data_IF_328998897611
#
_entry.id   IF_328998897611
#
_cell.length_a   1.000
_cell.length_b   1.000
_cell.length_c   1.000
_cell.angle_alpha   90.00
_cell.angle_beta   90.00
_cell.angle_gamma   90.00
#
_symmetry.space_group_name_H-M   'P 1'
#
loop_
_entity.id
_entity.type
_entity.pdbx_description
1 polymer ?
#
# COMPACT_ATOMS: atom_id res chain seq x y z
N UNK A 1 10.44 12.46 5.97
CA UNK A 1 9.22 12.59 6.31
C UNK A 1 9.23 10.68 5.93
N UNK A 2 8.87 9.91 6.73
CA UNK A 2 8.61 8.43 7.02
C UNK A 2 7.42 8.05 6.25
N UNK A 3 8.15 6.69 5.42
CA UNK A 3 7.06 6.40 4.57
C UNK A 3 7.01 5.10 4.85
N UNK A 4 6.12 4.20 4.07
CA UNK A 4 6.12 2.20 4.13
C UNK A 4 4.61 2.24 3.29
N UNK A 5 5.26 1.38 2.73
CA UNK A 5 3.82 0.35 2.04
C UNK A 5 3.80 -1.19 2.70
N UNK A 6 2.06 -0.96 3.09
CA UNK A 6 1.90 -2.09 3.51
C UNK A 6 0.79 -2.78 3.45
N UNK A 7 0.51 -4.48 3.79
CA UNK A 7 -0.80 -5.01 3.22
C UNK A 7 -1.95 -4.85 4.91
N UNK A 8 -2.75 -4.26 4.58
CA UNK A 8 -3.68 -4.47 5.89
C UNK A 8 -3.83 -6.16 5.92
N UNK A 9 -3.85 -6.66 7.13
CA UNK A 9 -4.01 -7.78 7.45
C UNK A 9 -5.28 -8.61 8.29
N UNK A 10 -4.91 -8.04 9.68
CA UNK A 10 -6.30 -8.24 10.31
C UNK A 10 -6.24 -7.23 11.36
N UNK A 11 -7.49 -7.02 11.91
CA UNK A 11 -8.18 -6.41 13.18
C UNK A 11 -8.23 -7.02 14.44
N UNK A 12 -7.16 -6.61 15.51
CA UNK A 12 -7.21 -7.49 16.75
C UNK A 12 -7.22 -6.55 17.50
N UNK A 13 -6.69 -7.21 19.13
CA UNK A 13 -6.78 -6.44 20.25
C UNK A 13 -5.67 -6.86 20.99
N UNK A 14 -4.74 -5.40 21.56
CA UNK A 14 -3.93 -5.73 22.59
C UNK A 14 -3.79 -5.32 24.18
N UNK A 15 -3.63 -5.99 25.01
CA UNK A 15 -3.88 -5.62 26.34
C UNK A 15 -2.63 -4.47 26.69
N UNK A 16 -2.71 -3.45 26.83
CA UNK A 16 -1.45 -2.82 27.93
C UNK A 16 -1.56 -3.63 28.96
N UNK A 17 0.12 -3.03 29.76
CA UNK A 17 0.25 -3.41 31.50
C UNK A 17 -0.45 -2.33 32.39
N UNK A 18 -1.29 -1.74 31.60
CA UNK A 18 -2.09 -1.06 32.73
C UNK A 18 -3.67 -1.68 32.54
N UNK A 19 -3.73 -3.01 31.88
CA UNK A 19 -4.93 -3.56 31.79
C UNK A 19 -6.34 -3.26 30.87
N UNK A 20 -5.69 -1.83 30.15
CA UNK A 20 -6.65 -1.19 29.09
C UNK A 20 -6.51 -2.34 27.47
N UNK A 21 -7.95 -2.32 26.70
CA UNK A 21 -7.99 -2.88 25.69
C UNK A 21 -7.69 -1.99 24.60
N UNK A 22 -6.44 -2.16 23.74
CA UNK A 22 -6.33 -1.11 22.24
C UNK A 22 -6.90 -2.30 21.28
N UNK A 23 -7.56 -1.61 20.53
CA UNK A 23 -8.01 -2.24 18.94
C UNK A 23 -6.84 -1.84 18.32
N UNK A 24 -6.20 -2.90 17.30
CA UNK A 24 -5.49 -2.51 17.08
C UNK A 24 -5.35 -3.23 15.28
N UNK A 25 -4.95 -2.56 14.59
CA UNK A 25 -4.79 -3.12 12.92
C UNK A 25 -3.44 -3.75 12.98
N UNK A 26 -2.97 -5.01 12.36
CA UNK A 26 -1.68 -5.34 11.19
C UNK A 26 -1.80 -5.47 10.36
N UNK A 27 -0.69 -4.73 10.00
CA UNK A 27 -0.30 -4.11 8.53
C UNK A 27 1.24 -4.65 8.70
N UNK A 28 1.40 -5.25 7.43
CA UNK A 28 2.74 -6.10 6.65
C UNK A 28 3.12 -5.12 6.45
N UNK A 29 3.89 -4.89 6.79
CA UNK A 29 4.76 -3.53 6.17
C UNK A 29 5.90 -4.37 5.83
N UNK A 30 6.13 -5.31 4.58
CA UNK A 30 7.16 -5.83 3.85
C UNK A 30 8.16 -4.34 3.71
N UNK A 31 9.57 -5.12 3.55
CA UNK A 31 10.68 -4.11 2.73
C UNK A 31 10.02 -3.73 2.03
N UNK A 32 10.27 -1.81 1.45
CA UNK A 32 10.08 -1.71 0.40
C UNK A 32 11.94 -1.31 0.04
N UNK A 33 11.92 -1.37 -1.76
CA UNK A 33 13.53 -1.50 -2.22
C UNK A 33 13.00 0.18 -3.40
N UNK A 34 13.99 0.91 -3.32
CA UNK A 34 13.96 2.04 -3.73
C UNK A 34 14.53 1.58 -5.70
N UNK A 35 13.68 1.88 -6.61
CA UNK A 35 13.50 1.67 -7.49
C UNK A 35 13.95 2.66 -8.61
N UNK A 36 13.75 3.55 -8.34
CA UNK A 36 13.92 4.84 -9.29
C UNK A 36 13.85 6.19 -8.20
N UNK A 37 15.00 7.03 -8.51
CA UNK A 37 15.00 8.39 -7.68
C UNK A 37 15.19 9.43 -9.29
N UNK A 38 13.53 10.38 -8.69
CA UNK A 38 13.69 11.38 -9.66
C UNK A 38 14.30 12.93 -8.83
N UNK A 39 14.96 13.70 -9.80
CA UNK A 39 15.28 14.77 -8.66
C UNK A 39 14.47 15.63 -9.40
N UNK A 40 13.56 16.38 -8.65
CA UNK A 40 12.43 17.58 -8.70
C UNK A 40 12.42 18.96 -8.30
N UNK A 41 13.74 19.76 -8.79
CA UNK A 41 14.39 20.71 -8.22
C UNK A 41 15.66 20.74 -7.14
N UNK A 42 16.04 21.89 -6.80
CA UNK A 42 17.22 21.88 -5.93
C UNK A 42 17.44 21.60 -4.71
N UNK A 43 15.88 21.12 -4.16
CA UNK A 43 15.72 20.84 -2.79
C UNK A 43 14.69 19.70 -2.10
N UNK A 44 14.07 19.05 -3.49
CA UNK A 44 13.51 17.68 -3.05
C UNK A 44 13.78 16.70 -4.32
N UNK A 45 13.91 15.43 -3.64
CA UNK A 45 13.82 14.36 -4.10
C UNK A 45 12.54 13.89 -4.14
N UNK A 46 12.06 12.90 -5.43
CA UNK A 46 10.91 12.23 -5.54
C UNK A 46 11.57 10.65 -5.76
N UNK A 47 11.47 9.72 -4.89
CA UNK A 47 11.51 8.50 -4.46
C UNK A 47 10.38 7.49 -5.20
N UNK A 48 10.86 6.67 -6.54
CA UNK A 48 10.15 5.49 -5.99
C UNK A 48 10.12 4.54 -5.55
N UNK A 49 9.47 3.83 -4.90
CA UNK A 49 9.59 2.32 -4.39
C UNK A 49 8.93 1.01 -5.04
N UNK A 50 9.59 0.53 -4.63
CA UNK A 50 8.44 -0.97 -5.36
C UNK A 50 8.13 -1.71 -3.70
N UNK A 51 7.22 -2.53 -4.34
CA UNK A 51 6.92 -3.43 -2.93
C UNK A 51 5.90 -4.40 -3.46
N UNK A 52 6.17 -5.46 -2.84
CA UNK A 52 5.46 -7.18 -3.28
C UNK A 52 6.36 -7.46 -4.20
N UNK A 53 6.74 -8.85 -4.25
CA UNK A 53 7.52 -9.23 -5.26
C UNK A 53 6.56 -9.82 -6.18
N UNK A 54 6.64 -10.02 -7.43
CA UNK A 54 5.59 -10.29 -8.85
C UNK A 54 6.55 -11.03 -9.30
N UNK A 55 5.87 -12.14 -10.48
CA UNK A 55 6.51 -13.24 -10.79
C UNK A 55 6.83 -13.17 -12.39
N UNK A 56 5.90 -12.06 -12.62
CA UNK A 56 5.84 -11.46 -14.60
C UNK A 56 5.09 -10.42 -14.39
N UNK A 57 5.58 -9.30 -15.08
CA UNK A 57 5.18 -8.70 -15.44
C UNK A 57 5.06 -8.03 -17.15
N UNK A 58 4.96 -6.62 -17.32
CA UNK A 58 5.03 -6.63 -19.11
C UNK A 58 6.52 -6.16 -19.38
N UNK A 59 6.98 -6.06 -20.62
CA UNK A 59 8.43 -6.28 -20.71
C UNK A 59 8.76 -4.77 -20.81
N UNK A 60 7.80 -3.92 -20.89
CA UNK A 60 8.28 -2.16 -20.34
C UNK A 60 8.71 -1.97 -19.08
N UNK A 61 7.95 -2.37 -18.28
CA UNK A 61 8.22 -2.15 -16.59
C UNK A 61 9.00 -3.77 -15.89
N UNK A 62 9.43 -4.94 -16.80
CA UNK A 62 10.90 -5.13 -16.51
C UNK A 62 12.10 -4.61 -17.08
N UNK A 63 11.84 -3.87 -17.86
CA UNK A 63 12.93 -3.07 -18.85
C UNK A 63 13.51 -2.02 -17.58
N UNK A 64 12.20 -1.48 -17.32
CA UNK A 64 12.35 -0.44 -15.99
C UNK A 64 13.42 -1.32 -14.45
N UNK A 65 12.57 -2.44 -14.10
CA UNK A 65 13.41 -2.52 -13.03
C UNK A 65 14.74 -3.59 -13.07
N UNK A 66 15.18 -3.27 -14.35
CA UNK A 66 16.40 -4.09 -14.14
C UNK A 66 17.53 -4.34 -13.49
N UNK A 67 17.80 -4.95 -13.35
CA UNK A 67 18.46 -4.98 -11.97
C UNK A 67 18.27 -5.23 -10.59
N UNK A 68 17.28 -4.97 -10.26
CA UNK A 68 16.20 -5.67 -9.52
C UNK A 68 15.05 -6.36 -9.33
N UNK A 69 14.42 -6.69 -8.03
CA UNK A 69 13.61 -7.75 -8.16
C UNK A 69 12.45 -7.11 -8.76
N UNK A 70 11.34 -7.83 -9.23
CA UNK A 70 10.27 -7.75 -10.46
C UNK A 70 9.33 -7.26 -8.63
N UNK A 71 8.43 -6.06 -8.84
CA UNK A 71 7.74 -5.32 -7.85
C UNK A 71 6.58 -5.42 -8.05
N UNK A 72 5.02 -5.86 -7.78
CA UNK A 72 3.83 -5.40 -7.85
C UNK A 72 3.34 -4.38 -8.00
N UNK A 73 4.03 -3.13 -7.13
CA UNK A 73 3.36 -1.92 -6.40
C UNK A 73 4.34 -1.22 -6.78
N UNK A 74 4.40 0.28 -7.16
CA UNK A 74 5.61 1.25 -7.71
C UNK A 74 4.26 1.93 -6.65
N UNK A 75 5.06 2.43 -6.19
CA UNK A 75 4.59 4.54 -5.86
C UNK A 75 5.82 5.58 -5.40
N UNK A 76 5.39 6.54 -5.52
CA UNK A 76 5.99 7.65 -5.30
C UNK A 76 6.24 8.34 -4.09
N UNK A 77 6.80 8.36 -3.42
CA UNK A 77 7.23 9.62 -2.27
C UNK A 77 8.09 10.59 -2.13
N UNK A 78 7.92 11.83 -1.86
CA UNK A 78 8.87 12.66 -1.40
C UNK A 78 9.78 12.95 -0.30
N UNK A 79 11.12 12.73 -0.73
CA UNK A 79 11.98 12.83 0.86
C UNK A 79 13.02 13.77 0.60
N UNK A 80 13.73 14.50 1.68
CA UNK A 80 14.58 15.53 1.54
C UNK A 80 16.46 13.97 1.93
N UNK A 81 16.39 13.24 2.53
CA UNK A 81 17.26 12.44 2.41
C UNK A 81 18.07 11.96 1.14
N UNK A 82 19.25 12.07 1.32
CA UNK A 82 19.71 11.29 0.07
C UNK A 82 19.53 9.54 0.16
N UNK A 83 18.84 9.00 -1.10
CA UNK A 83 18.30 7.64 -0.97
C UNK A 83 19.21 7.18 -2.57
N UNK A 84 19.50 6.03 -2.59
CA UNK A 84 20.46 5.58 -3.89
C UNK A 84 19.19 3.71 -4.09
N UNK A 85 19.43 4.16 -5.17
CA UNK A 85 19.20 2.77 -6.17
C UNK A 85 19.15 1.51 -5.70
N UNK A 86 18.31 0.86 -4.98
CA UNK A 86 18.27 -0.62 -4.54
C UNK A 86 18.34 -0.54 -2.86
N UNK A 87 18.28 0.22 -2.50
CA UNK A 87 17.94 0.75 -0.77
C UNK A 87 17.07 0.19 -0.24
N UNK A 88 16.82 -0.50 0.54
CA UNK A 88 15.80 -1.57 1.68
C UNK A 88 14.98 -0.14 2.63
N UNK A 89 13.56 -0.03 2.61
CA UNK A 89 13.29 0.49 3.77
C UNK A 89 12.36 -0.33 4.58
N UNK A 90 12.82 -0.79 5.40
CA UNK A 90 12.04 -1.69 6.60
C UNK A 90 10.24 -1.01 7.31
N UNK A 91 10.75 -1.94 8.31
CA UNK A 91 9.18 -1.55 9.46
C UNK A 91 10.11 -1.22 10.22
N UNK A 92 11.14 -1.56 10.33
CA UNK A 92 11.94 -0.63 11.30
C UNK A 92 12.08 0.59 11.62
N UNK A 93 12.04 1.57 10.58
CA UNK A 93 11.84 2.90 10.49
C UNK A 93 10.75 3.48 11.10
N UNK A 94 9.97 2.71 11.86
CA UNK A 94 9.00 3.42 12.61
C UNK A 94 9.36 2.98 14.27
N UNK A 95 8.95 3.62 15.15
CA UNK A 95 8.89 3.34 16.70
C UNK A 95 7.63 2.72 17.31
N UNK A 96 7.34 2.32 18.43
CA UNK A 96 6.13 2.21 19.41
C UNK A 96 5.96 4.06 19.42
N UNK A 97 4.66 4.23 19.49
CA UNK A 97 4.63 5.73 20.08
C UNK A 97 4.43 6.68 18.97
N UNK A 98 5.05 6.54 17.59
CA UNK A 98 4.82 7.41 16.53
C UNK A 98 3.79 7.63 15.90
N UNK A 99 3.38 8.78 15.97
CA UNK A 99 2.04 9.19 15.13
C UNK A 99 2.04 8.81 13.88
N UNK A 100 1.32 8.37 13.06
CA UNK A 100 1.55 8.11 11.34
C UNK A 100 -0.30 8.44 10.93
N UNK A 101 0.21 8.83 9.77
CA UNK A 101 -1.12 9.54 8.74
C UNK A 101 -1.25 7.72 8.11
N UNK A 102 -2.54 7.21 8.00
CA UNK A 102 -2.80 5.94 7.16
C UNK A 102 -3.93 5.99 6.00
N UNK A 103 -3.23 6.02 4.94
CA UNK A 103 -3.63 6.08 3.53
C UNK A 103 -3.90 5.36 2.81
N UNK A 104 -5.18 4.46 2.02
CA UNK A 104 -5.68 3.46 1.63
C UNK A 104 -6.77 3.66 0.75
N UNK A 105 -7.49 2.60 -0.01
CA UNK A 105 -8.74 3.26 -1.04
C UNK A 105 -9.71 2.55 0.50
N UNK A 106 -10.31 2.83 0.22
CA UNK A 106 -11.92 2.92 1.02
C UNK A 106 -12.76 1.75 0.15
N UNK A 107 -13.25 1.05 1.04
CA UNK A 107 -14.28 -0.27 0.50
C UNK A 107 -15.65 0.59 -0.26
N UNK A 108 -15.30 -0.23 -1.47
CA UNK A 108 -16.39 -0.10 -2.12
C UNK A 108 -18.12 -0.52 -1.64
N UNK A 109 -18.95 0.73 -1.97
CA UNK A 109 -20.64 -0.30 -1.87
C UNK A 109 -21.55 0.28 -2.62
N UNK A 110 -20.78 0.55 -3.91
CA UNK A 110 -21.59 0.20 -5.36
C UNK A 110 -22.51 1.76 -5.41
N UNK A 111 -23.68 1.56 -5.88
CA UNK A 111 -24.35 2.84 -6.11
C UNK A 111 -25.38 2.71 -4.96
N UNK A 112 -24.98 3.99 -4.20
CA UNK A 112 -25.48 4.46 -2.72
C UNK A 112 -26.62 5.36 -2.92
N UNK A 113 -27.85 5.13 -2.27
CA UNK A 113 -29.03 6.29 -2.00
C UNK A 113 -28.21 7.09 -1.16
N UNK A 114 -29.22 8.48 -1.37
CA UNK A 114 -28.94 9.85 -0.36
C UNK A 114 -28.60 9.65 1.20
N UNK A 115 -29.94 8.36 1.54
CA UNK A 115 -29.68 8.22 2.87
C UNK A 115 -27.72 7.37 3.72
N UNK A 116 -27.81 6.41 3.00
CA UNK A 116 -26.33 5.82 3.30
C UNK A 116 -25.39 6.90 2.82
N UNK A 117 -25.53 7.40 1.53
CA UNK A 117 -24.29 8.41 1.05
C UNK A 117 -24.13 9.37 1.77
N UNK A 118 -25.10 10.00 2.12
CA UNK A 118 -24.96 11.53 2.66
C UNK A 118 -26.09 11.49 4.12
N UNK A 119 -26.12 10.74 4.43
CA UNK A 119 -26.77 10.69 6.14
C UNK A 119 -28.35 11.36 6.27
N UNK A 120 -28.98 11.47 4.74
CA UNK A 120 -29.84 12.33 5.08
C UNK A 120 -31.13 11.57 5.79
N UNK A 121 -31.93 12.30 6.56
CA UNK A 121 -33.28 11.71 7.54
C UNK A 121 -34.02 10.76 6.67
N UNK A 122 -34.60 11.16 5.62
CA UNK A 122 -35.74 10.40 5.09
C UNK A 122 -36.92 11.30 5.60
N UNK A 123 -38.31 10.53 5.10
CA UNK A 123 -39.54 11.05 5.27
C UNK A 123 -40.31 10.09 6.54
N UNK A 124 -40.71 10.13 7.21
CA UNK A 124 -41.63 9.87 8.13
C UNK A 124 -42.21 8.88 7.24
N UNK A 125 -42.21 7.38 8.38
CA UNK A 125 -42.82 6.38 7.71
C UNK A 125 -44.87 6.42 8.23
N UNK A 126 -45.15 6.66 8.62
CA UNK A 126 -46.85 6.23 8.79
C UNK A 126 -47.31 8.06 8.78
N UNK A 127 -48.52 8.11 8.35
CA UNK A 127 -49.46 9.33 8.19
C UNK A 127 -49.25 9.86 6.60
N UNK A 128 -49.29 8.75 5.99
CA UNK A 128 -49.93 9.09 4.57
C UNK A 128 -49.17 8.90 3.47
N UNK A 129 -47.88 8.96 3.82
CA UNK A 129 -46.72 8.77 3.04
C UNK A 129 -46.07 7.57 2.27
N UNK A 130 -46.55 7.55 1.08
CA UNK A 130 -46.49 6.38 0.04
C UNK A 130 -45.10 5.35 -0.18
N UNK A 131 -44.48 6.36 -0.94
CA UNK A 131 -42.78 6.07 -1.41
C UNK A 131 -41.64 6.71 -1.09
N UNK A 132 -41.55 7.97 -0.62
CA UNK A 132 -40.36 9.02 -0.01
C UNK A 132 -39.55 8.78 1.30
N UNK A 133 -39.69 7.36 1.67
CA UNK A 133 -39.46 7.72 3.09
C UNK A 133 -37.81 7.77 2.95
N UNK A 134 -37.49 7.07 1.79
CA UNK A 134 -35.83 7.42 1.67
C UNK A 134 -35.61 8.42 0.42
N UNK A 135 -36.54 9.17 0.24
CA UNK A 135 -36.04 10.29 -1.22
C UNK A 135 -35.19 11.35 -0.55
N UNK A 136 -34.16 11.88 -1.34
CA UNK A 136 -34.16 13.11 -1.58
C UNK A 136 -34.39 14.49 -0.72
N UNK A 137 -35.96 14.39 -0.57
CA UNK A 137 -36.43 15.20 -0.58
C UNK A 137 -36.56 16.80 -2.13
N UNK A 138 -36.64 18.18 -1.81
CA UNK A 138 -36.63 19.13 -2.50
C UNK A 138 -35.30 18.92 -3.25
N UNK A 139 -34.79 19.16 -4.26
CA UNK A 139 -33.35 19.24 -5.18
C UNK A 139 -32.72 20.54 -5.64
N UNK A 140 -33.97 21.62 -5.60
CA UNK A 140 -33.64 23.11 -5.31
C UNK A 140 -34.55 24.42 -5.33
N UNK A 141 -34.29 25.50 -5.42
CA UNK A 141 -35.57 26.62 -5.33
C UNK A 141 -36.06 27.03 -6.63
N UNK A 142 -37.55 27.18 -6.08
CA UNK A 142 -38.19 27.27 -7.79
C UNK A 142 -37.60 28.74 -8.48
N UNK A 143 -37.19 29.48 -7.78
CA UNK A 143 -37.06 30.78 -8.84
C UNK A 143 -35.27 30.75 -9.59
N UNK A 144 -34.52 29.67 -8.83
CA UNK A 144 -33.29 29.29 -9.53
C UNK A 144 -33.49 27.42 -10.58
N UNK A 145 -34.07 28.19 -11.66
CA UNK A 145 -34.32 26.84 -13.04
C UNK A 145 -33.47 25.96 -13.33
N UNK A 146 -32.64 25.87 -12.10
CA UNK A 146 -31.62 24.43 -12.22
C UNK A 146 -30.81 24.05 -10.88
N UNK A 147 -30.51 22.93 -10.73
CA UNK A 147 -29.93 22.65 -9.58
C UNK A 147 -28.48 23.19 -9.43
N UNK A 148 -28.15 23.05 -8.63
CA UNK A 148 -26.95 24.17 -8.46
C UNK A 148 -25.47 23.14 -8.49
N UNK A 149 -24.30 23.03 -9.05
CA UNK A 149 -23.37 22.08 -8.97
C UNK A 149 -22.85 21.82 -7.37
N UNK A 150 -22.61 20.51 -7.24
CA UNK A 150 -22.40 20.12 -5.81
C UNK A 150 -23.20 19.57 -5.18
N UNK A 151 -24.84 19.54 -5.46
CA UNK A 151 -25.85 19.10 -5.19
C UNK A 151 -25.83 17.38 -4.34
N UNK A 152 -25.87 17.26 -3.02
CA UNK A 152 -25.65 16.07 -2.81
C UNK A 152 -27.11 14.77 -3.16
N UNK A 153 -26.79 14.13 -4.28
CA UNK A 153 -27.36 13.00 -4.42
C UNK A 153 -27.16 11.48 -4.43
N UNK A 154 -27.75 10.41 -4.66
CA UNK A 154 -27.51 9.28 -4.77
C UNK A 154 -26.30 9.04 -6.20
N UNK A 155 -25.38 7.78 -5.91
CA UNK A 155 -24.15 7.62 -6.47
C UNK A 155 -23.21 6.71 -5.99
N UNK A 156 -22.19 6.51 -6.89
CA UNK A 156 -21.17 5.58 -6.50
C UNK A 156 -20.54 6.07 -4.91
N UNK A 157 -20.17 4.88 -4.02
CA UNK A 157 -19.84 5.40 -2.50
C UNK A 157 -18.84 4.63 -2.48
N UNK A 158 -17.32 5.09 -1.47
CA UNK A 158 -16.63 3.73 -2.02
C UNK A 158 -15.63 3.71 -3.00
N UNK A 159 -14.68 3.15 -2.53
CA UNK A 159 -13.59 3.12 -3.49
C UNK A 159 -12.37 4.06 -3.96
N UNK A 160 -12.56 5.11 -3.00
CA UNK A 160 -11.90 6.98 -3.00
C UNK A 160 -10.80 5.95 -2.25
N UNK A 161 -9.84 7.07 -2.34
CA UNK A 161 -8.77 7.39 -1.36
C UNK A 161 -8.73 8.21 -0.28
N UNK A 162 -8.74 8.03 1.29
CA UNK A 162 -8.92 7.95 1.99
C UNK A 162 -7.45 7.71 3.32
N UNK A 163 -7.39 9.13 3.94
CA UNK A 163 -7.03 9.20 4.56
C UNK A 163 -7.07 9.31 6.16
N UNK A 164 -6.43 8.41 6.68
CA UNK A 164 -7.07 8.50 8.36
C UNK A 164 -5.68 8.89 9.02
N UNK A 165 -6.24 10.26 9.86
CA UNK A 165 -4.90 10.51 10.31
C UNK A 165 -4.55 10.54 11.84
N UNK A 166 -3.29 10.68 12.30
CA UNK A 166 -3.07 10.50 14.03
C UNK A 166 -2.89 9.52 14.63
N UNK A 167 -2.67 8.57 13.64
CA UNK A 167 -3.02 7.26 14.12
C UNK A 167 -1.93 6.77 15.17
N UNK A 168 -1.93 5.88 16.31
CA UNK A 168 -0.86 5.76 17.10
C UNK A 168 -0.06 4.74 17.14
N UNK A 169 1.38 4.34 16.81
CA UNK A 169 2.19 2.64 16.64
C UNK A 169 1.88 2.59 17.76
N UNK A 170 1.49 0.96 18.10
CA UNK A 170 1.48 0.59 19.04
C UNK A 170 2.76 -0.39 19.26
N UNK A 171 2.84 -1.25 18.48
CA UNK A 171 4.00 -2.46 18.41
C UNK A 171 4.78 -2.15 16.88
N UNK A 172 5.99 -2.31 16.71
CA UNK A 172 6.38 -2.77 15.60
C UNK A 172 7.34 -4.04 15.76
N UNK A 173 6.87 -5.08 14.74
CA UNK A 173 7.58 -6.62 14.94
C UNK A 173 8.89 -6.88 14.08
N UNK A 174 9.99 -6.12 13.60
CA UNK A 174 10.72 -5.83 12.78
C UNK A 174 10.66 -7.82 12.16
N UNK A 175 10.85 -8.56 12.98
CA UNK A 175 11.20 -9.98 12.48
C UNK A 175 10.07 -10.48 11.65
N UNK A 176 9.14 -9.84 11.80
CA UNK A 176 7.76 -10.09 10.96
C UNK A 176 7.29 -9.42 9.62
N UNK A 177 8.07 -7.93 9.76
CA UNK A 177 7.87 -6.81 9.23
C UNK A 177 6.63 -6.18 9.26
N UNK A 178 6.04 -6.44 10.74
CA UNK A 178 4.18 -6.19 11.20
C UNK A 178 4.16 -4.71 11.53
N UNK A 179 3.18 -3.99 11.61
CA UNK A 179 3.30 -3.10 12.48
C UNK A 179 1.70 -2.56 12.76
N UNK A 180 2.03 -2.35 13.89
CA UNK A 180 0.74 -2.88 14.80
C UNK A 180 -0.05 -1.11 14.91
N UNK A 181 -1.21 -0.53 14.58
CA UNK A 181 -1.67 0.30 13.94
C UNK A 181 -3.00 0.66 15.13
N UNK A 182 -2.86 1.66 15.80
CA UNK A 182 -3.72 1.70 17.01
C UNK A 182 -5.35 2.43 15.92
N UNK A 183 -6.26 1.56 16.47
CA UNK A 183 -8.03 2.03 15.17
C UNK A 183 -7.75 1.16 13.88
N UNK A 184 -8.79 1.87 13.25
CA UNK A 184 -9.40 1.65 12.16
C UNK A 184 -8.22 2.33 10.81
N UNK A 185 -8.17 1.19 9.68
CA UNK A 185 -6.98 1.74 8.45
C UNK A 185 -8.30 1.75 7.28
N UNK A 186 -8.33 2.62 6.59
CA UNK A 186 -9.18 2.15 5.34
C UNK A 186 -9.25 0.92 4.80
N UNK A 187 -10.23 0.67 3.88
CA UNK A 187 -9.39 -0.74 2.72
C UNK A 187 -10.62 -2.09 3.40
N UNK A 188 -10.07 -2.85 2.28
CA UNK A 188 -10.70 -4.82 3.08
C UNK A 188 -9.22 -5.06 3.34
N UNK A 189 -9.44 -6.49 3.81
CA UNK A 189 -8.04 -7.35 3.98
C UNK A 189 -7.33 -7.60 3.04
N UNK A 190 -6.35 -7.76 2.91
CA UNK A 190 -5.48 -7.52 2.06
C UNK A 190 -5.35 -6.02 1.25
N UNK A 191 -5.78 -4.97 1.18
CA UNK A 191 -6.07 -3.60 0.75
C UNK A 191 -4.14 -3.12 0.88
N UNK A 192 -3.95 -2.73 0.13
CA UNK A 192 -2.65 -1.39 0.00
C UNK A 192 -2.61 -0.75 1.08
N UNK A 193 -2.40 -0.25 1.62
CA UNK A 193 -1.75 0.80 2.72
C UNK A 193 -0.56 1.52 2.63
N UNK A 194 -0.39 2.83 2.54
CA UNK A 194 0.60 3.60 2.56
C UNK A 194 0.43 4.33 4.38
N UNK A 195 1.37 4.41 4.49
CA UNK A 195 1.72 5.09 6.18
C UNK A 195 2.67 5.85 6.26
N UNK A 196 1.93 6.79 6.13
CA UNK A 196 3.08 8.34 6.52
C UNK A 196 3.07 8.85 7.37
N UNK A 197 4.24 9.46 7.80
CA UNK A 197 4.92 10.97 9.05
C UNK A 197 4.98 11.92 8.48
N UNK A 198 4.44 13.01 8.85
CA UNK A 198 4.85 14.86 8.49
C UNK A 198 6.51 14.89 8.83
N UNK A 199 6.78 14.26 9.73
CA UNK A 199 8.25 14.31 10.56
C UNK A 199 8.91 12.99 11.08
N UNK A 200 10.51 13.00 10.93
CA UNK A 200 10.88 11.71 10.93
C UNK A 200 12.27 11.34 9.75
N UNK A 201 13.33 10.96 10.39
CA UNK A 201 14.56 10.03 9.23
C UNK A 201 13.99 8.97 8.82
N UNK A 202 14.34 8.15 7.68
CA UNK A 202 14.02 6.83 7.07
C UNK A 202 15.20 6.34 7.87
N UNK A 203 15.35 5.03 8.18
CA UNK A 203 16.13 3.91 8.45
C UNK A 203 16.31 3.21 6.75
N UNK A 204 17.22 3.64 6.62
CA UNK A 204 17.78 2.98 4.88
C UNK A 204 18.70 1.93 5.28
N UNK A 205 18.56 0.24 5.33
CA UNK A 205 19.53 -0.97 5.10
C UNK A 205 20.02 -0.88 3.95
N UNK A 206 21.83 -0.09 3.63
CA UNK A 206 21.98 -0.36 2.31
C UNK A 206 22.32 -1.80 1.84
N UNK A 207 21.56 -2.49 0.61
CA UNK A 207 22.22 -3.92 0.15
C UNK A 207 22.91 -3.35 -0.67
N UNK A 208 24.64 -3.78 -0.55
CA UNK A 208 25.93 -3.70 -1.39
C UNK A 208 25.30 -4.45 -2.90
N UNK A 209 25.20 -3.56 -3.69
CA UNK A 209 24.35 -4.13 -5.17
C UNK A 209 25.34 -5.00 -5.63
N UNK A 210 25.42 -6.31 -6.00
CA UNK A 210 26.52 -7.20 -6.69
C UNK A 210 26.14 -6.77 -7.94
N UNK A 211 27.75 -6.33 -8.47
CA UNK A 211 27.87 -5.71 -9.52
C UNK A 211 28.28 -7.21 -10.30
N UNK A 212 26.62 -7.43 -10.80
CA UNK A 212 27.08 -8.87 -12.11
C UNK A 212 28.42 -7.44 -13.39
N UNK A 213 29.04 -8.37 -12.80
CA UNK A 213 29.87 -8.08 -14.22
C UNK A 213 29.48 -8.89 -15.49
N UNK A 214 29.88 -7.99 -16.91
CA UNK A 214 28.72 -8.98 -17.70
C UNK A 214 29.88 -9.97 -18.17
N UNK A 215 29.08 -11.28 -18.11
CA UNK A 215 30.15 -12.47 -18.76
C UNK A 215 29.71 -12.48 -19.88
N UNK A 216 31.05 -12.06 -20.46
CA UNK A 216 31.54 -12.33 -21.57
C UNK A 216 31.29 -13.96 -22.59
N UNK A 217 30.96 -13.83 -23.87
CA UNK A 217 30.58 -14.78 -24.48
C UNK A 217 31.81 -15.81 -24.73
N UNK A 218 31.52 -17.06 -24.18
CA UNK A 218 32.01 -18.27 -24.96
C UNK A 218 31.04 -19.41 -25.35
N UNK A 219 31.38 -19.51 -26.59
CA UNK A 219 30.43 -20.92 -27.41
C UNK A 219 30.81 -22.45 -26.73
N UNK A 220 29.98 -23.04 -26.80
CA UNK A 220 30.21 -24.38 -26.27
C UNK A 220 30.60 -25.00 -27.96
N UNK A 221 31.60 -25.81 -28.20
CA UNK A 221 31.96 -26.62 -29.03
C UNK A 221 32.04 -28.05 -28.32
N UNK A 222 32.11 -29.08 -29.34
CA UNK A 222 31.18 -30.06 -28.85
C UNK A 222 31.21 -31.13 -27.72
N UNK A 223 30.39 -31.56 -28.06
CA UNK A 223 30.23 -33.17 -27.29
C UNK A 223 30.60 -34.38 -27.41
N UNK A 224 32.53 -34.30 -26.78
CA UNK A 224 32.69 -35.92 -27.22
C UNK A 224 32.29 -37.26 -26.24
N UNK A 225 31.81 -38.02 -26.66
CA UNK A 225 31.64 -39.25 -26.12
C UNK A 225 32.57 -39.84 -25.29
N UNK A 226 32.04 -40.69 -24.19
CA UNK A 226 32.84 -41.61 -23.70
C UNK A 226 32.03 -43.03 -23.71
N UNK A 227 32.78 -44.06 -24.63
CA UNK A 227 32.60 -45.47 -24.40
C UNK A 227 32.91 -45.96 -23.30
N UNK A 228 31.99 -46.95 -22.65
CA UNK A 228 32.59 -47.80 -21.79
C UNK A 228 32.41 -48.82 -22.06
N UNK A 229 33.14 -50.27 -22.19
CA UNK A 229 33.59 -51.56 -22.36
C UNK A 229 35.35 -51.51 -21.79
N UNK A 230 35.20 -52.69 -20.99
CA UNK A 230 35.32 -54.23 -20.66
C UNK A 230 35.59 -54.44 -18.86
N UNK A 231 35.23 -54.65 -18.58
CA UNK A 231 35.62 -56.35 -18.28
C UNK A 231 35.76 -56.83 -16.37
N UNK A 232 34.65 -58.02 -17.14
CA UNK A 232 34.90 -59.32 -16.04
C UNK A 232 35.83 -59.71 -14.64
N UNK A 233 34.78 -60.14 -13.69
CA UNK A 233 34.93 -61.11 -13.04
C UNK A 233 33.85 -62.33 -12.84
N UNK A 234 34.81 -63.46 -13.28
CA UNK A 234 34.28 -64.84 -12.97
C UNK A 234 34.06 -65.19 -12.14
N UNK A 235 33.10 -66.22 -11.11
CA UNK A 235 33.67 -67.41 -10.40
C UNK A 235 32.12 -68.03 -9.89
#
# INVERSE_FOLDING_TARGET
MKFILGRKLDMTQVFRADGQVVPVTRIHAGPITVTHIKKQGDAQVAVQVGFENTRSLNKAETGHLKGLPLFRVLKEFQTTQAVNRGDVIAADTFAPGDMVDAIGTSKGRGFAGVVKRHHFRGAPKTHGHKHDLRAPGSIGAGGVQRVFKGMRMAGHMGDERVTVKNLEIVAVDADKNEILVKGAVPGARNSLIVLTTAAGELVVKSVPVVEETPASSSEPEPVEKIEEQVEEVTA
#
